data_IF_386917230193
#
_entry.id   IF_386917230193
#
_cell.length_a   1.000
_cell.length_b   1.000
_cell.length_c   1.000
_cell.angle_alpha   90.00
_cell.angle_beta   90.00
_cell.angle_gamma   90.00
#
_symmetry.space_group_name_H-M   'P 1'
#
loop_
_entity.id
_entity.type
_entity.pdbx_description
1 polymer ?
#
# COMPACT_ATOMS: atom_id res chain seq x y z
N UNK A 1 -1.00 5.82 -17.92
CA UNK A 1 0.16 5.68 -17.33
C UNK A 1 -0.50 4.58 -15.85
N UNK A 2 0.11 3.62 -15.46
CA UNK A 2 -0.50 2.45 -14.29
C UNK A 2 -0.27 3.30 -13.58
N UNK A 3 -0.46 3.49 -12.33
CA UNK A 3 0.08 3.92 -11.27
C UNK A 3 0.18 3.19 -10.36
N UNK A 4 1.38 2.82 -10.02
CA UNK A 4 1.83 1.33 -9.01
C UNK A 4 2.14 2.14 -7.43
N UNK A 5 1.52 1.04 -6.49
CA UNK A 5 1.83 1.41 -5.17
C UNK A 5 2.87 0.36 -4.64
N UNK A 6 3.43 0.08 -3.50
CA UNK A 6 4.13 -0.37 -3.08
C UNK A 6 3.53 -0.75 -1.91
N UNK A 7 3.38 -2.04 -1.63
CA UNK A 7 2.48 -2.73 -0.17
C UNK A 7 3.15 -3.60 0.56
N UNK A 8 3.79 -2.77 1.72
CA UNK A 8 4.24 -3.66 2.63
C UNK A 8 3.45 -4.62 3.56
N UNK A 9 4.01 -6.22 3.73
CA UNK A 9 3.14 -7.10 4.56
C UNK A 9 3.62 -7.50 4.94
N UNK A 10 4.11 -7.78 6.44
CA UNK A 10 5.22 -8.53 7.06
C UNK A 10 6.50 -8.90 6.74
N UNK A 11 6.90 -7.47 5.93
CA UNK A 11 8.31 -7.32 5.64
C UNK A 11 8.99 -7.91 4.32
N UNK A 12 7.63 -8.35 3.43
CA UNK A 12 7.65 -8.53 2.11
C UNK A 12 6.92 -7.12 1.45
N UNK A 13 7.42 -6.97 0.00
CA UNK A 13 7.25 -5.84 -0.75
C UNK A 13 6.43 -6.34 -1.82
N UNK A 14 5.69 -6.14 -1.90
CA UNK A 14 3.97 -6.53 -3.17
C UNK A 14 3.94 -5.21 -3.84
N UNK A 15 4.65 -4.66 -5.17
CA UNK A 15 4.02 -3.75 -6.11
C UNK A 15 2.97 -4.25 -7.27
N UNK A 16 1.93 -3.63 -6.68
CA UNK A 16 0.79 -3.84 -7.44
C UNK A 16 0.06 -2.87 -7.85
N UNK A 17 -0.68 -2.72 -9.28
CA UNK A 17 -1.08 -1.24 -9.56
C UNK A 17 -2.19 -0.62 -7.77
N UNK A 18 -2.19 0.39 -8.20
CA UNK A 18 -2.99 1.08 -7.29
C UNK A 18 -4.35 1.18 -7.70
N UNK A 19 -5.04 0.50 -7.94
CA UNK A 19 -6.37 0.48 -7.87
C UNK A 19 -7.23 -0.31 -7.13
N UNK A 20 -8.17 0.06 -6.75
CA UNK A 20 -8.64 -0.62 -5.69
C UNK A 20 -9.20 -2.16 -5.61
N UNK A 21 -9.65 -3.00 -7.35
CA UNK A 21 -9.50 -4.40 -7.69
C UNK A 21 -8.12 -4.91 -7.27
N UNK A 22 -6.68 -4.46 -7.54
CA UNK A 22 -5.65 -4.91 -7.63
C UNK A 22 -5.69 -5.56 -6.07
N UNK A 23 -5.56 -3.93 -5.50
CA UNK A 23 -5.15 -4.50 -4.04
C UNK A 23 -6.24 -5.03 -3.13
N UNK A 24 -7.88 -5.05 -3.87
CA UNK A 24 -8.16 -6.46 -2.69
C UNK A 24 -8.01 -7.67 -3.52
N UNK A 25 -7.75 -7.68 -4.70
CA UNK A 25 -7.24 -9.17 -5.11
C UNK A 25 -5.78 -9.52 -4.10
N UNK A 26 -5.12 -9.10 -4.01
CA UNK A 26 -3.78 -9.00 -3.36
C UNK A 26 -3.89 -9.32 -1.95
N UNK A 27 -5.00 -8.47 -1.20
CA UNK A 27 -5.87 -8.44 0.59
C UNK A 27 -6.30 -10.48 0.49
N UNK A 28 -7.17 -10.63 -0.58
CA UNK A 28 -7.71 -11.79 -0.76
C UNK A 28 -6.65 -12.48 -0.59
N UNK A 29 -5.64 -12.96 -1.45
CA UNK A 29 -4.50 -13.85 -1.66
C UNK A 29 -3.83 -13.87 -0.19
N UNK A 30 -3.63 -12.74 0.23
CA UNK A 30 -3.01 -12.70 1.26
C UNK A 30 -3.66 -13.34 2.38
N UNK A 31 -4.87 -13.09 2.44
CA UNK A 31 -5.60 -13.61 3.85
C UNK A 31 -6.01 -14.87 3.32
N UNK A 32 -5.90 -15.28 2.55
CA UNK A 32 -6.04 -17.08 2.35
C UNK A 32 -4.86 -17.41 2.88
N UNK A 33 -3.81 -17.06 2.56
CA UNK A 33 -2.58 -17.65 3.21
C UNK A 33 -2.44 -17.50 4.51
N UNK A 34 -2.79 -16.78 5.48
CA UNK A 34 -2.60 -16.34 6.52
C UNK A 34 -4.26 -16.61 7.33
N UNK A 35 -5.01 -17.10 6.86
CA UNK A 35 -5.85 -17.69 7.32
C UNK A 35 -6.65 -16.27 8.30
N UNK A 36 -6.92 -14.92 7.30
CA UNK A 36 -7.22 -14.08 8.20
C UNK A 36 -7.67 -13.54 7.18
N UNK A 37 -9.13 -12.80 7.72
CA UNK A 37 -10.13 -11.92 7.17
C UNK A 37 -9.18 -10.57 6.17
N UNK A 38 -10.21 -10.82 4.91
CA UNK A 38 -9.49 -10.58 3.62
C UNK A 38 -10.00 -8.63 3.88
N UNK A 39 -10.87 -8.56 4.78
CA UNK A 39 -11.62 -7.39 4.84
C UNK A 39 -10.62 -6.71 5.60
N UNK A 40 -9.97 -7.17 6.73
CA UNK A 40 -8.87 -6.55 7.77
C UNK A 40 -7.79 -6.35 7.11
N UNK A 41 -7.16 -7.59 6.55
CA UNK A 41 -6.08 -7.20 5.21
C UNK A 41 -6.13 -6.44 4.75
N UNK A 42 -7.19 -6.18 3.66
CA UNK A 42 -7.38 -4.63 2.90
C UNK A 42 -7.23 -3.33 3.71
N UNK A 43 -7.87 -3.21 4.90
CA UNK A 43 -7.47 -1.69 5.53
C UNK A 43 -6.02 -1.42 5.83
N UNK A 44 -5.67 -2.92 6.58
CA UNK A 44 -3.95 -2.70 7.09
C UNK A 44 -3.09 -2.62 5.65
N UNK A 45 -3.47 -2.93 4.49
CA UNK A 45 -3.03 -2.22 3.00
C UNK A 45 -2.99 -1.02 2.70
N UNK A 46 -4.52 -0.47 2.85
CA UNK A 46 -5.12 0.81 2.48
C UNK A 46 -4.22 1.98 3.44
N UNK A 47 -4.25 1.78 4.86
CA UNK A 47 -3.09 1.89 5.88
C UNK A 47 -1.59 2.89 5.72
N UNK A 48 -1.37 0.99 5.24
CA UNK A 48 0.28 1.52 5.39
C UNK A 48 0.87 1.90 3.66
N UNK A 49 -0.32 2.06 2.56
CA UNK A 49 -0.37 2.75 1.00
C UNK A 49 -0.09 4.31 1.85
N UNK A 50 -1.69 4.62 2.21
CA UNK A 50 -1.69 6.11 2.74
C UNK A 50 -0.38 6.43 3.45
N UNK A 51 0.20 5.85 4.65
CA UNK A 51 1.24 6.29 5.73
C UNK A 51 2.63 6.59 4.84
N UNK A 52 3.11 5.65 3.64
CA UNK A 52 4.17 5.67 2.63
C UNK A 52 3.82 6.84 1.56
N UNK A 53 2.57 7.17 1.52
CA UNK A 53 2.34 8.46 0.90
C UNK A 53 2.21 9.76 1.41
N UNK A 54 1.52 10.12 2.77
CA UNK A 54 2.14 10.97 3.46
C UNK A 54 3.30 11.00 3.60
N UNK A 55 4.27 10.30 3.95
CA UNK A 55 5.84 10.36 4.42
C UNK A 55 6.38 10.97 3.41
N UNK A 56 6.52 10.18 1.96
CA UNK A 56 6.95 10.74 0.37
C UNK A 56 6.39 12.11 0.44
N UNK A 57 5.24 12.52 0.60
CA UNK A 57 4.72 14.15 0.49
C UNK A 57 5.21 15.02 1.46
N UNK A 58 5.73 14.35 2.45
CA UNK A 58 6.48 15.33 3.55
C UNK A 58 7.94 15.94 3.04
N UNK A 59 8.37 15.04 2.96
CA UNK A 59 10.11 14.87 2.04
C UNK A 59 10.15 15.42 1.07
N UNK A 60 9.00 15.10 -0.09
CA UNK A 60 8.47 16.55 -1.08
C UNK A 60 8.43 18.14 -1.24
N UNK A 61 7.68 18.16 -0.01
CA UNK A 61 7.73 19.03 0.35
C UNK A 61 8.52 20.27 0.80
N UNK A 62 9.57 18.99 2.19
CA UNK A 62 10.39 19.81 2.78
C UNK A 62 11.70 20.03 1.17
N UNK A 63 11.89 19.31 0.84
CA UNK A 63 12.78 19.45 -0.51
C UNK A 63 12.65 20.42 -1.43
N UNK A 64 10.85 20.94 -1.80
CA UNK A 64 10.31 21.51 -2.47
C UNK A 64 10.51 22.93 -2.00
N UNK A 65 10.93 23.07 -0.17
CA UNK A 65 11.06 24.38 0.08
C UNK A 65 12.13 25.00 0.83
N UNK A 66 13.18 23.91 0.34
CA UNK A 66 15.06 24.26 0.55
C UNK A 66 15.18 24.72 -1.24
N UNK A 67 14.08 25.51 -1.43
CA UNK A 67 14.60 26.16 -2.96
C UNK A 67 14.08 27.47 -2.99
#
# INVERSE_FOLDING_TARGET
>A
MPVFCTVLWRGEKYRVECTPSHLLSLATKIAEAEATPYLEVYKQIIISIEAEYSGTRHIVAALLAEK
#
